data_IF_313093958109
#
_entry.id   IF_313093958109
#
_cell.length_a   1.000
_cell.length_b   1.000
_cell.length_c   1.000
_cell.angle_alpha   90.00
_cell.angle_beta   90.00
_cell.angle_gamma   90.00
#
_symmetry.space_group_name_H-M   'P 1'
#
loop_
_entity.id
_entity.type
_entity.pdbx_description
1 polymer ?
#
# COMPACT_ATOMS: atom_id res chain seq x y z
N UNK A 1 11.12 6.57 -7.84
CA UNK A 1 9.28 6.45 -8.57
C UNK A 1 8.65 7.55 -7.24
N UNK A 2 7.65 7.97 -7.53
CA UNK A 2 6.32 8.58 -6.56
C UNK A 2 5.49 7.67 -6.20
N UNK A 3 4.88 8.04 -5.16
CA UNK A 3 3.76 7.18 -4.81
C UNK A 3 2.78 7.51 -5.75
N UNK A 4 2.27 8.22 -6.44
CA UNK A 4 1.44 8.27 -7.67
C UNK A 4 1.61 7.49 -8.56
N UNK A 5 2.91 6.76 -8.74
CA UNK A 5 3.30 6.30 -10.29
C UNK A 5 3.18 4.58 -9.87
N UNK A 6 3.66 4.33 -8.48
CA UNK A 6 3.46 3.19 -7.60
C UNK A 6 1.66 2.77 -7.66
N UNK A 7 0.92 4.10 -7.32
CA UNK A 7 -0.34 3.01 -7.42
C UNK A 7 -0.91 3.16 -8.66
N UNK A 8 -0.46 4.14 -9.83
CA UNK A 8 -0.55 3.99 -10.98
C UNK A 8 -0.34 2.73 -11.67
N UNK A 9 0.65 2.38 -11.62
CA UNK A 9 1.44 1.21 -12.27
C UNK A 9 0.49 0.07 -11.54
N UNK A 10 0.38 -0.27 -10.50
CA UNK A 10 0.09 -1.36 -10.03
C UNK A 10 -1.13 -1.63 -9.04
N UNK A 11 -2.12 -0.47 -9.49
CA UNK A 11 -3.50 -1.04 -9.30
C UNK A 11 -3.89 -2.15 -10.61
N UNK A 12 -4.75 -3.10 -10.55
CA UNK A 12 -5.02 -3.88 -11.26
C UNK A 12 -6.18 -4.78 -11.09
N UNK A 13 -7.16 -4.52 -11.61
CA UNK A 13 -8.29 -5.14 -11.32
C UNK A 13 -7.89 -6.46 -11.67
N UNK A 14 -7.40 -7.17 -12.27
CA UNK A 14 -7.06 -8.50 -13.01
C UNK A 14 -6.30 -9.28 -12.04
N UNK A 15 -5.84 -8.75 -11.43
CA UNK A 15 -4.58 -8.89 -10.00
C UNK A 15 -5.40 -9.48 -9.10
N UNK A 16 -5.11 -11.11 -8.25
CA UNK A 16 -5.26 -10.97 -6.76
C UNK A 16 -5.57 -9.84 -5.58
N UNK A 17 -6.46 -9.44 -5.35
CA UNK A 17 -6.72 -8.12 -4.44
C UNK A 17 -6.17 -6.76 -5.16
N UNK A 18 -6.81 -6.94 -5.99
CA UNK A 18 -6.27 -6.01 -7.57
C UNK A 18 -5.19 -4.98 -6.92
N UNK A 19 -4.42 -6.20 -7.18
CA UNK A 19 -2.60 -5.55 -6.65
C UNK A 19 -1.93 -4.97 -5.51
N UNK A 20 -3.08 -5.22 -4.75
CA UNK A 20 -2.46 -4.70 -3.04
C UNK A 20 -1.88 -6.16 -2.22
N UNK A 21 -0.96 -5.58 -1.85
CA UNK A 21 -0.44 -6.87 -1.03
C UNK A 21 -0.57 -6.12 0.74
N UNK A 22 -1.18 -5.38 0.67
CA UNK A 22 -2.22 -5.08 2.32
C UNK A 22 -2.71 -3.81 2.39
N UNK A 23 -4.40 -4.37 3.07
CA UNK A 23 -4.90 -3.11 3.09
C UNK A 23 -5.76 -3.53 4.57
N UNK A 24 -6.74 -2.46 5.08
CA UNK A 24 -7.14 -1.95 6.37
C UNK A 24 -7.73 -3.47 6.77
N UNK A 25 -8.37 -4.05 6.04
CA UNK A 25 -9.13 -5.48 6.74
C UNK A 25 -8.63 -6.61 6.23
N UNK A 26 -7.47 -6.20 5.74
CA UNK A 26 -6.46 -7.82 5.20
C UNK A 26 -6.25 -8.39 6.50
N UNK A 27 -5.98 -9.77 6.23
CA UNK A 27 -5.85 -10.84 4.68
C UNK A 27 -7.07 -11.24 4.39
N UNK A 28 -8.27 -11.12 5.32
CA UNK A 28 -9.64 -11.94 5.22
C UNK A 28 -10.44 -11.13 4.67
N UNK A 29 -10.35 -9.96 4.90
CA UNK A 29 -11.42 -8.70 4.81
C UNK A 29 -11.40 -8.01 3.76
N UNK A 30 -12.15 -7.30 3.06
CA UNK A 30 -12.42 -6.63 2.00
C UNK A 30 -11.40 -5.46 1.37
N UNK A 31 -11.18 -5.24 0.54
CA UNK A 31 -10.77 -4.74 -0.19
C UNK A 31 -12.08 -3.46 -0.43
N UNK A 32 -11.22 -2.04 -0.09
CA UNK A 32 -12.02 -1.08 0.05
C UNK A 32 -11.52 0.07 -0.73
N UNK A 33 -12.39 0.86 -1.16
CA UNK A 33 -12.16 2.08 -2.24
C UNK A 33 -11.06 2.76 -1.90
N UNK A 34 -10.47 3.37 -0.41
CA UNK A 34 -9.66 4.41 0.37
C UNK A 34 -8.62 3.31 0.35
N UNK A 35 -8.52 1.98 -0.16
CA UNK A 35 -6.95 1.60 0.16
C UNK A 35 -6.21 1.72 -1.34
N UNK A 36 -7.34 1.73 -2.30
CA UNK A 36 -6.42 1.60 -3.20
C UNK A 36 -5.62 2.81 -4.03
N UNK A 37 -5.66 3.91 -3.06
CA UNK A 37 -5.16 4.83 -3.67
C UNK A 37 -3.59 5.05 -2.29
N UNK A 38 -3.63 4.23 -1.59
CA UNK A 38 -2.13 4.16 -0.37
C UNK A 38 -1.45 3.55 -1.39
N UNK A 39 -0.25 4.54 -1.84
CA UNK A 39 0.93 3.14 -2.51
C UNK A 39 1.34 2.47 -1.73
N UNK A 40 1.56 2.41 -0.40
CA UNK A 40 2.23 1.24 0.49
C UNK A 40 1.42 0.40 0.34
N UNK A 41 0.49 0.26 0.23
CA UNK A 41 -0.77 -1.53 0.33
C UNK A 41 -0.21 -1.76 -0.91
N UNK A 42 0.59 -1.16 -1.54
CA UNK A 42 1.10 -1.93 -2.93
C UNK A 42 2.26 -2.61 -3.03
N UNK A 43 3.31 -2.25 -1.81
CA UNK A 43 4.53 -2.35 -1.99
C UNK A 43 5.02 -4.11 -1.16
N UNK A 44 5.43 -4.46 -1.70
CA UNK A 44 6.27 -5.85 -1.45
C UNK A 44 6.60 -5.89 0.08
N UNK A 45 7.11 -7.14 0.82
CA UNK A 45 7.36 -7.10 2.22
C UNK A 45 8.85 -6.49 1.90
N UNK A 46 9.51 -6.92 0.91
CA UNK A 46 10.84 -6.51 0.90
C UNK A 46 11.09 -5.41 0.76
N UNK A 47 10.14 -4.63 -0.68
CA UNK A 47 9.80 -2.83 -1.09
C UNK A 47 9.67 -2.30 0.50
N UNK A 48 8.74 -2.53 1.35
CA UNK A 48 8.43 -2.06 2.96
C UNK A 48 9.92 -2.03 3.74
N UNK A 49 10.14 -3.19 3.98
CA UNK A 49 11.49 -3.67 4.76
C UNK A 49 12.64 -2.43 4.00
N UNK A 50 12.86 -2.38 3.07
CA UNK A 50 13.96 -1.24 2.30
C UNK A 50 13.72 0.07 2.40
N UNK A 51 12.69 0.23 2.55
CA UNK A 51 11.76 1.83 2.82
C UNK A 51 11.97 1.59 4.24
N UNK A 52 11.81 1.17 5.11
CA UNK A 52 11.85 1.73 6.72
C UNK A 52 13.47 1.74 7.22
N UNK A 53 14.31 0.70 6.87
CA UNK A 53 15.58 1.20 6.98
C UNK A 53 16.14 1.89 6.35
N UNK A 54 15.75 2.89 4.67
CA UNK A 54 16.66 4.17 5.04
C UNK A 54 15.64 5.32 5.56
N UNK A 55 14.26 4.92 5.75
CA UNK A 55 13.96 6.01 6.83
C UNK A 55 14.62 6.25 7.76
N UNK A 56 14.69 4.90 8.91
CA UNK A 56 15.19 5.08 9.74
C UNK A 56 17.13 5.49 9.70
N UNK A 57 17.80 5.11 8.95
CA UNK A 57 18.72 5.89 8.47
C UNK A 57 19.24 6.64 8.52
N UNK A 58 18.12 7.51 7.63
CA UNK A 58 18.27 9.01 7.72
C UNK A 58 17.25 9.85 8.76
N UNK A 59 16.26 9.36 9.31
CA UNK A 59 16.20 9.98 10.53
C UNK A 59 16.80 9.84 11.66
N UNK A 60 18.10 8.75 11.41
CA UNK A 60 19.21 9.18 13.11
C UNK A 60 19.71 9.93 12.58
N UNK A 61 20.44 10.25 11.04
CA UNK A 61 21.20 10.72 10.53
C UNK A 61 21.02 12.53 11.14
N UNK A 62 19.60 12.75 11.15
CA UNK A 62 18.96 14.04 11.15
C UNK A 62 19.27 14.05 12.89
N UNK A 63 19.30 13.07 13.78
CA UNK A 63 19.13 13.07 15.22
C UNK A 63 20.53 13.88 15.27
N UNK A 64 21.21 13.22 14.86
CA UNK A 64 23.14 13.45 15.15
C UNK A 64 23.06 14.86 14.84
N UNK A 65 22.77 15.25 13.67
CA UNK A 65 23.14 16.71 13.51
C UNK A 65 22.01 17.81 14.31
N UNK A 66 20.91 17.07 14.75
CA UNK A 66 20.68 18.00 15.85
C UNK A 66 21.08 18.26 16.86
N UNK A 67 21.58 16.98 17.55
CA UNK A 67 22.22 17.01 18.74
C UNK A 67 23.38 17.89 18.79
N UNK A 68 24.49 17.97 17.65
CA UNK A 68 25.23 19.21 17.35
C UNK A 68 25.01 20.13 17.10
N UNK A 69 23.96 20.49 17.54
CA UNK A 69 22.98 22.23 16.86
C UNK A 69 23.52 22.35 15.75
N UNK A 70 23.63 21.64 14.41
CA UNK A 70 23.89 22.35 13.25
C UNK A 70 22.40 22.53 12.76
N UNK A 71 22.34 24.01 12.13
CA UNK A 71 21.37 24.19 11.39
C UNK A 71 21.64 23.99 10.11
N UNK A 72 20.38 23.46 9.48
CA UNK A 72 20.21 23.46 8.59
C UNK A 72 18.74 23.14 7.87
N UNK A 73 18.82 24.02 6.58
CA UNK A 73 18.13 24.87 5.84
C UNK A 73 17.35 23.63 5.12
N UNK A 74 16.34 23.92 4.17
CA UNK A 74 16.02 22.85 3.40
C UNK A 74 16.73 22.55 1.97
N UNK A 75 17.30 23.69 1.41
CA UNK A 75 18.24 23.26 0.36
C UNK A 75 19.39 22.26 0.73
N UNK A 76 19.68 22.15 2.40
CA UNK A 76 20.60 21.30 2.60
C UNK A 76 20.76 20.26 3.06
N UNK A 77 18.93 19.88 3.74
CA UNK A 77 18.14 18.86 3.93
C UNK A 77 18.25 17.65 2.64
N UNK A 78 17.81 18.74 1.75
CA UNK A 78 17.79 17.97 0.40
C UNK A 78 19.23 17.52 -0.68
N UNK A 79 20.28 18.49 -0.46
CA UNK A 79 21.46 17.99 -0.59
C UNK A 79 21.76 16.72 0.48
N UNK A 80 21.61 16.98 1.24
CA UNK A 80 22.06 15.54 2.42
C UNK A 80 21.47 14.00 2.04
N UNK A 81 19.79 14.11 1.66
CA UNK A 81 19.25 13.00 1.61
C UNK A 81 19.74 12.54 0.40
N UNK A 82 20.23 13.62 -0.93
CA UNK A 82 20.45 13.13 -1.96
C UNK A 82 21.63 12.40 -1.92
N UNK A 83 22.93 12.99 -1.32
CA UNK A 83 23.82 12.12 -0.42
C UNK A 83 23.40 10.99 -0.05
N UNK A 84 22.86 10.79 1.07
CA UNK A 84 22.54 9.39 1.65
C UNK A 84 21.89 8.57 1.63
N UNK A 85 21.40 9.03 0.05
CA UNK A 85 20.91 7.69 -1.03
C UNK A 85 21.83 7.51 -1.95
N UNK A 86 22.74 7.95 -2.40
CA UNK A 86 23.57 7.85 -3.34
C UNK A 86 24.92 6.83 -2.57
N UNK A 87 24.63 7.27 -1.79
CA UNK A 87 25.98 6.36 -0.50
C UNK A 87 25.21 4.89 -0.50
N UNK A 88 23.88 5.13 -0.64
CA UNK A 88 23.27 3.54 -0.82
C UNK A 88 22.56 2.75 -1.61
N UNK A 89 23.24 3.51 -2.62
CA UNK A 89 22.84 2.87 -4.17
C UNK A 89 21.63 3.36 -4.89
N UNK A 90 20.83 4.00 -3.81
CA UNK A 90 19.28 4.48 -4.56
C UNK A 90 19.70 5.96 -5.21
N UNK A 91 18.19 6.20 -5.96
CA UNK A 91 18.32 7.20 -6.62
C UNK A 91 17.64 8.27 -5.73
N UNK A 92 17.98 9.23 -5.82
CA UNK A 92 16.52 10.80 -5.26
C UNK A 92 15.91 10.93 -6.45
N UNK A 93 14.64 11.30 -6.05
CA UNK A 93 13.54 11.79 -7.46
C UNK A 93 13.41 12.88 -7.44
N UNK A 94 13.93 13.67 -8.52
CA UNK A 94 14.32 14.86 -8.92
C UNK A 94 13.02 15.79 -9.12
N UNK A 95 12.16 15.22 -9.41
CA UNK A 95 10.68 15.64 -9.99
C UNK A 95 9.42 14.88 -9.57
N UNK A 96 8.75 15.72 -9.66
CA UNK A 96 7.31 15.05 -8.95
C UNK A 96 6.30 13.80 -9.31
N UNK A 97 7.38 13.76 -10.69
CA UNK A 97 7.18 12.38 -11.47
C UNK A 97 6.53 12.32 -12.67
N UNK A 98 5.82 11.34 -13.05
CA UNK A 98 5.11 11.48 -14.72
C UNK A 98 3.70 11.76 -14.40
N UNK A 99 3.22 10.96 -13.56
CA UNK A 99 1.53 10.79 -12.56
C UNK A 99 1.28 11.72 -11.51
N UNK A 100 0.42 12.09 -12.03
CA UNK A 100 0.01 13.18 -10.54
C UNK A 100 -0.89 12.25 -9.54
N UNK A 101 -1.00 12.81 -8.87
CA UNK A 101 -2.09 12.10 -7.88
C UNK A 101 -3.30 11.90 -8.72
N UNK A 102 -3.85 12.63 -9.43
CA UNK A 102 -4.99 12.74 -9.41
C UNK A 102 -5.46 11.43 -10.76
N UNK A 103 -4.32 11.64 -11.72
CA UNK A 103 -4.49 10.60 -12.37
C UNK A 103 -4.23 9.20 -11.87
N UNK A 104 -3.75 9.08 -10.82
CA UNK A 104 -3.28 7.71 -9.86
C UNK A 104 -4.88 7.46 -9.66
N UNK A 105 -5.33 8.27 -8.69
CA UNK A 105 -6.72 7.90 -8.04
C UNK A 105 -7.52 7.74 -9.57
N UNK A 106 -7.81 8.71 -10.40
CA UNK A 106 -8.74 7.73 -11.58
C UNK A 106 -8.46 6.49 -11.82
N UNK A 107 -7.27 5.92 -11.88
CA UNK A 107 -6.61 4.77 -12.46
C UNK A 107 -7.23 4.00 -11.33
N UNK A 108 -6.86 4.45 -10.41
CA UNK A 108 -7.21 3.29 -8.99
C UNK A 108 -8.84 2.94 -8.59
N UNK A 109 -9.35 4.30 -8.86
CA UNK A 109 -10.90 3.92 -8.49
C UNK A 109 -11.30 3.50 -9.70
N UNK A 110 -11.12 3.61 -11.17
CA UNK A 110 -11.84 2.55 -12.23
C UNK A 110 -11.39 1.10 -12.30
N UNK A 111 -10.05 1.42 -11.46
CA UNK A 111 -9.79 -0.47 -11.61
C UNK A 111 -10.73 -1.11 -10.19
N UNK A 112 -10.41 -0.23 -9.40
CA UNK A 112 -11.28 -0.61 -7.95
C UNK A 112 -12.75 -0.91 -8.60
N UNK A 113 -13.46 -0.14 -9.06
CA UNK A 113 -15.10 -0.36 -9.72
C UNK A 113 -15.02 -1.75 -10.33
N UNK A 114 -14.03 -2.31 -11.23
CA UNK A 114 -14.06 -3.49 -12.01
C UNK A 114 -13.71 -4.64 -11.25
N UNK A 115 -12.53 -4.11 -9.79
CA UNK A 115 -12.70 -5.37 -9.07
C UNK A 115 -13.67 -5.78 -8.23
N UNK A 116 -14.12 -4.76 -7.86
CA UNK A 116 -15.34 -4.67 -6.55
C UNK A 116 -16.46 -5.53 -7.01
N UNK A 117 -16.43 -5.81 -8.60
CA UNK A 117 -17.72 -6.93 -9.11
C UNK A 117 -17.08 -8.22 -8.59
N UNK A 118 -16.06 -8.32 -9.07
CA UNK A 118 -15.64 -9.46 -8.90
C UNK A 118 -15.21 -9.81 -7.52
N UNK A 119 -14.87 -9.08 -6.47
CA UNK A 119 -14.78 -9.12 -4.93
C UNK A 119 -15.85 -9.62 -4.56
N UNK A 120 -16.90 -9.01 -5.03
CA UNK A 120 -18.13 -9.28 -3.96
C UNK A 120 -18.89 -10.26 -4.84
N UNK A 121 -18.55 -10.71 -5.66
CA UNK A 121 -19.14 -12.15 -6.33
C UNK A 121 -18.40 -13.30 -5.38
N UNK A 122 -17.02 -12.94 -5.09
CA UNK A 122 -16.40 -13.96 -4.60
C UNK A 122 -17.19 -14.08 -2.98
N UNK A 123 -17.24 -12.43 -2.44
CA UNK A 123 -17.73 -12.70 -1.16
C UNK A 123 -19.35 -13.08 -0.84
N UNK A 124 -20.00 -12.87 -2.02
CA UNK A 124 -21.39 -13.72 -1.88
C UNK A 124 -21.12 -15.13 -2.01
N UNK A 125 -20.33 -15.77 -2.67
CA UNK A 125 -19.76 -17.12 -2.83
C UNK A 125 -19.90 -17.65 -1.89
N UNK A 126 -18.79 -17.08 -0.68
CA UNK A 126 -18.03 -17.74 0.24
C UNK A 126 -19.54 -18.17 1.24
N UNK A 127 -20.36 -16.74 1.55
CA UNK A 127 -21.60 -16.59 2.53
C UNK A 127 -22.14 -17.70 1.88
N UNK A 128 -22.57 -18.11 0.87
CA UNK A 128 -23.70 -18.90 0.18
C UNK A 128 -23.09 -20.36 0.43
N UNK A 129 -21.93 -20.47 0.59
CA UNK A 129 -21.18 -21.55 0.90
C UNK A 129 -21.47 -21.90 2.64
N UNK A 130 -21.45 -21.12 3.35
CA UNK A 130 -21.25 -21.14 4.67
C UNK A 130 -22.91 -21.43 4.93
N UNK A 131 -23.73 -20.80 4.55
CA UNK A 131 -24.99 -20.81 4.92
C UNK A 131 -25.86 -22.54 4.35
N UNK A 132 -25.05 -22.70 3.27
CA UNK A 132 -25.04 -24.30 2.96
C UNK A 132 -24.91 -25.50 3.80
N UNK A 133 -23.42 -24.92 4.03
CA UNK A 133 -22.32 -26.32 4.95
C UNK A 133 -23.16 -26.12 5.70
N UNK A 134 -23.79 -25.16 6.32
CA UNK A 134 -23.92 -25.01 7.83
C UNK A 134 -24.48 -26.33 7.76
N UNK A 135 -24.38 -26.57 7.10
CA UNK A 135 -24.80 -27.84 7.19
C UNK A 135 -24.11 -28.00 7.90
N UNK A 136 -22.82 -28.07 8.27
CA UNK A 136 -21.49 -28.94 8.02
C UNK A 136 -20.64 -27.63 8.93
N UNK A 137 -21.03 -26.79 9.35
CA UNK A 137 -20.41 -26.13 9.99
C UNK A 137 -20.55 -25.89 11.18
N UNK A 138 -20.62 -26.47 12.05
CA UNK A 138 -20.83 -25.98 13.04
C UNK A 138 -20.78 -24.86 13.44
N UNK A 139 -20.81 -24.68 13.99
CA UNK A 139 -20.93 -23.68 13.95
C UNK A 139 -21.82 -23.87 14.65
N UNK A 140 -22.60 -23.72 14.73
CA UNK A 140 -22.94 -23.61 14.18
C UNK A 140 -23.56 -23.18 14.49
N UNK A 141 -23.54 -23.18 15.42
CA UNK A 141 -24.45 -23.19 14.78
C UNK A 141 -24.82 -22.84 15.28
N UNK A 142 -25.51 -23.14 15.68
CA UNK A 142 -26.12 -22.76 15.11
C UNK A 142 -26.59 -22.36 15.79
N UNK A 143 -27.22 -23.93 15.79
CA UNK A 143 -27.98 -23.32 15.27
C UNK A 143 -28.85 -23.13 15.60
N UNK A 144 -28.54 -23.51 15.89
CA UNK A 144 -29.36 -23.34 15.10
C UNK A 144 -29.34 -22.97 15.03
N UNK A 145 -29.08 -23.50 15.44
CA UNK A 145 -28.44 -22.92 14.34
C UNK A 145 -28.56 -22.69 14.36
N UNK A 146 -29.00 -23.38 14.68
CA UNK A 146 -28.50 -22.79 13.81
C UNK A 146 -28.19 -22.70 13.94
#
# INVERSE_FOLDING_TARGET
>A
RTAAEIVYERADSEMPHMGLTTWKKAPNGRVQKSDTIVAKNYLSDKEVSELNGVTNAFLEFAEQRAQRHIITTMADWKQRLEQFLATMDYQAQDSAGKVSQEEAREKAYGEYEKYKVIQDRSFISDFDRFNDGDKLLPFDINPDKE
#
